data_IF_271821188139
#
_entry.id   IF_271821188139
#
_cell.length_a   1.000
_cell.length_b   1.000
_cell.length_c   1.000
_cell.angle_alpha   90.00
_cell.angle_beta   90.00
_cell.angle_gamma   90.00
#
_symmetry.space_group_name_H-M   'P 1'
#
loop_
_entity.id
_entity.type
_entity.pdbx_description
1 polymer ?
#
# COMPACT_ATOMS: atom_id res chain seq x y z
N UNK A 1 -15.84 7.42 -2.40
CA UNK A 1 -15.30 8.20 -2.69
C UNK A 1 -13.82 8.44 -3.22
N UNK A 2 -13.02 8.10 -2.41
CA UNK A 2 -11.32 8.00 -2.79
C UNK A 2 -11.33 7.20 -4.19
N UNK A 3 -11.90 5.88 -4.62
CA UNK A 3 -12.13 5.44 -5.64
C UNK A 3 -12.73 6.10 -7.13
N UNK A 4 -13.53 6.64 -6.61
CA UNK A 4 -14.57 7.37 -8.27
C UNK A 4 -13.37 8.12 -8.60
N UNK A 5 -12.98 9.47 -7.45
CA UNK A 5 -12.06 10.58 -7.64
C UNK A 5 -10.40 9.62 -8.10
N UNK A 6 -10.05 9.04 -8.03
CA UNK A 6 -8.94 8.10 -8.35
C UNK A 6 -9.32 7.47 -10.32
N UNK A 7 -10.42 7.33 -9.98
CA UNK A 7 -10.87 6.47 -11.26
C UNK A 7 -11.15 8.04 -12.75
N UNK A 8 -11.62 9.30 -12.13
CA UNK A 8 -11.94 10.55 -12.76
C UNK A 8 -10.78 11.08 -13.29
N UNK A 9 -9.73 10.85 -12.06
CA UNK A 9 -8.32 11.54 -12.51
C UNK A 9 -7.56 10.46 -13.86
N UNK A 10 -7.99 9.41 -13.78
CA UNK A 10 -7.70 8.59 -14.84
C UNK A 10 -7.97 8.71 -16.43
N UNK A 11 -8.75 9.71 -16.40
CA UNK A 11 -9.73 9.30 -17.49
C UNK A 11 -9.31 11.02 -18.53
N UNK A 12 -8.95 12.24 -17.26
CA UNK A 12 -8.18 13.42 -17.54
C UNK A 12 -7.04 13.20 -17.94
N UNK A 13 -6.43 11.64 -18.13
CA UNK A 13 -4.72 11.88 -18.24
C UNK A 13 -4.85 10.90 -19.86
N UNK A 14 -6.29 10.71 -20.46
CA UNK A 14 -6.33 9.94 -21.74
C UNK A 14 -6.69 10.87 -22.56
N UNK A 15 -7.15 12.25 -22.17
CA UNK A 15 -7.28 13.20 -23.18
C UNK A 15 -5.88 14.15 -23.60
N UNK A 16 -4.68 13.94 -23.11
CA UNK A 16 -3.42 14.47 -23.25
C UNK A 16 -3.11 14.04 -24.73
N UNK A 17 -3.16 12.49 -25.00
CA UNK A 17 -2.32 11.56 -25.63
C UNK A 17 -3.11 11.69 -26.98
N UNK A 18 -3.74 12.65 -27.73
CA UNK A 18 -4.67 12.53 -28.47
C UNK A 18 -4.46 14.21 -29.20
N UNK A 19 -3.57 14.15 -29.57
CA UNK A 19 -3.39 15.48 -30.66
C UNK A 19 -2.53 14.70 -32.33
N UNK A 20 -3.73 14.13 -33.07
CA UNK A 20 -3.50 13.74 -34.29
C UNK A 20 -4.32 13.41 -35.03
N UNK A 21 -4.59 14.27 -35.75
CA UNK A 21 -5.87 13.60 -37.13
C UNK A 21 -7.15 14.27 -37.04
N UNK A 22 -7.66 15.18 -37.43
CA UNK A 22 -9.05 16.18 -37.07
C UNK A 22 -10.44 15.16 -37.11
N UNK A 23 -10.32 13.93 -37.33
CA UNK A 23 -11.53 13.35 -37.91
C UNK A 23 -11.85 11.90 -37.06
N UNK A 24 -10.60 11.61 -36.10
CA UNK A 24 -10.43 10.73 -35.56
C UNK A 24 -10.47 11.29 -34.05
N UNK A 25 -10.47 12.53 -34.01
CA UNK A 25 -10.61 13.22 -32.74
C UNK A 25 -11.84 13.57 -31.82
N UNK A 26 -13.23 14.09 -33.07
CA UNK A 26 -14.50 13.70 -32.73
C UNK A 26 -15.00 12.52 -32.48
N UNK A 27 -14.78 11.51 -32.65
CA UNK A 27 -15.51 10.17 -32.30
C UNK A 27 -15.02 9.66 -31.00
N UNK A 28 -13.03 10.09 -30.85
CA UNK A 28 -12.86 9.68 -29.30
C UNK A 28 -13.55 10.62 -28.20
N UNK A 29 -13.57 11.93 -28.90
CA UNK A 29 -14.00 12.68 -27.93
C UNK A 29 -15.57 12.13 -27.70
N UNK A 30 -16.93 12.03 -28.58
CA UNK A 30 -18.21 11.29 -28.15
C UNK A 30 -17.99 9.91 -27.24
N UNK A 31 -16.84 9.07 -27.69
CA UNK A 31 -17.08 7.89 -26.68
C UNK A 31 -16.49 8.00 -25.44
N UNK A 32 -15.38 9.22 -25.20
CA UNK A 32 -15.07 9.49 -23.58
C UNK A 32 -16.21 10.01 -22.90
N UNK A 33 -17.01 11.38 -23.65
CA UNK A 33 -18.30 11.69 -22.91
C UNK A 33 -19.22 10.77 -22.73
N UNK A 34 -19.65 9.96 -23.45
CA UNK A 34 -20.50 8.68 -23.47
C UNK A 34 -20.07 7.87 -22.35
N UNK A 35 -18.83 7.37 -22.06
CA UNK A 35 -18.56 6.43 -20.99
C UNK A 35 -18.60 7.28 -19.76
N UNK A 36 -18.02 8.52 -19.66
CA UNK A 36 -18.10 9.14 -18.74
C UNK A 36 -19.80 9.45 -17.82
N UNK A 37 -20.25 9.98 -19.26
CA UNK A 37 -21.80 9.78 -18.59
C UNK A 37 -22.87 8.69 -18.26
N UNK A 38 -22.55 7.52 -18.86
CA UNK A 38 -23.24 6.38 -18.47
C UNK A 38 -22.35 5.93 -16.76
N UNK A 39 -21.09 5.99 -16.99
CA UNK A 39 -20.68 5.74 -15.51
C UNK A 39 -21.26 6.72 -14.57
N UNK A 40 -21.29 8.06 -14.42
CA UNK A 40 -21.90 9.43 -14.05
C UNK A 40 -23.51 8.59 -13.31
N UNK A 41 -24.05 8.44 -14.50
CA UNK A 41 -25.65 7.40 -14.36
C UNK A 41 -25.33 6.52 -13.15
N UNK A 42 -24.70 5.45 -13.44
CA UNK A 42 -24.34 4.20 -12.84
C UNK A 42 -24.09 4.41 -11.27
N UNK A 43 -23.53 5.32 -11.14
CA UNK A 43 -23.07 6.22 -9.63
C UNK A 43 -24.10 6.45 -8.95
N UNK A 44 -24.94 7.81 -10.11
CA UNK A 44 -26.29 8.26 -8.97
C UNK A 44 -27.28 7.19 -8.52
N UNK A 45 -27.46 5.99 -9.44
CA UNK A 45 -28.66 4.56 -8.88
C UNK A 45 -28.06 4.62 -7.29
N UNK A 46 -26.74 4.48 -6.76
CA UNK A 46 -26.34 4.13 -5.31
C UNK A 46 -26.28 4.94 -4.59
N UNK A 47 -26.62 6.52 -4.60
CA UNK A 47 -26.37 7.75 -3.92
C UNK A 47 -27.37 8.03 -3.18
N UNK A 48 -27.71 8.70 -2.21
CA UNK A 48 -28.64 9.26 -1.36
C UNK A 48 -28.99 10.12 -2.25
N UNK A 49 -30.43 10.44 -1.61
CA UNK A 49 -31.32 11.50 -2.51
C UNK A 49 -30.51 13.18 -2.58
N UNK A 50 -29.67 13.44 -1.63
CA UNK A 50 -28.98 14.91 -2.06
C UNK A 50 -28.23 14.62 -2.67
N UNK A 51 -27.02 13.96 -2.43
CA UNK A 51 -25.88 13.12 -3.85
C UNK A 51 -26.48 13.20 -4.90
N UNK A 52 -27.98 12.75 -5.52
CA UNK A 52 -28.38 12.57 -6.41
C UNK A 52 -28.33 13.63 -7.34
N UNK A 53 -28.92 14.81 -6.73
CA UNK A 53 -29.51 16.07 -7.22
C UNK A 53 -28.10 16.90 -7.57
N UNK A 54 -27.02 16.56 -6.74
CA UNK A 54 -25.57 17.32 -7.20
C UNK A 54 -25.29 16.37 -8.39
N UNK A 55 -25.38 15.56 -8.27
CA UNK A 55 -24.69 14.55 -9.50
C UNK A 55 -25.50 15.03 -10.98
N UNK A 56 -27.06 15.05 -10.31
CA UNK A 56 -27.38 15.62 -12.24
C UNK A 56 -27.23 17.08 -12.58
N UNK A 57 -27.10 18.43 -11.75
CA UNK A 57 -26.34 19.34 -11.46
C UNK A 57 -25.09 19.02 -12.28
N UNK A 58 -24.25 18.14 -11.76
CA UNK A 58 -23.00 18.36 -12.77
C UNK A 58 -23.11 17.47 -13.89
N UNK A 59 -23.77 16.56 -14.05
CA UNK A 59 -24.21 16.08 -15.74
C UNK A 59 -24.52 16.54 -16.91
N UNK A 60 -25.51 17.76 -15.96
CA UNK A 60 -26.36 19.20 -16.90
C UNK A 60 -25.49 20.19 -17.41
N UNK A 61 -24.27 20.02 -16.64
CA UNK A 61 -23.11 21.42 -16.62
C UNK A 61 -22.28 20.80 -17.52
N UNK A 62 -22.00 19.44 -18.12
CA UNK A 62 -20.89 18.73 -18.16
C UNK A 62 -21.43 18.79 -20.10
N UNK A 63 -22.70 17.99 -19.59
CA UNK A 63 -23.13 18.01 -20.99
C UNK A 63 -23.67 19.21 -21.82
N UNK A 64 -23.81 20.43 -21.37
CA UNK A 64 -23.91 21.58 -21.89
C UNK A 64 -22.76 22.67 -21.41
N UNK A 65 -21.90 22.60 -21.13
CA UNK A 65 -20.92 24.12 -20.39
C UNK A 65 -19.41 23.62 -21.46
N UNK A 66 -19.26 24.96 -21.30
CA UNK A 66 -17.74 25.09 -22.02
C UNK A 66 -16.68 24.18 -21.02
N UNK A 67 -15.65 23.62 -21.44
CA UNK A 67 -14.31 22.89 -21.14
C UNK A 67 -14.11 23.57 -19.35
N UNK A 68 -13.82 24.54 -19.89
CA UNK A 68 -13.37 25.48 -18.41
C UNK A 68 -14.45 25.49 -17.30
N UNK A 69 -15.75 25.73 -18.02
CA UNK A 69 -16.67 25.77 -16.47
C UNK A 69 -16.36 24.33 -15.79
N UNK A 70 -16.39 22.80 -16.08
CA UNK A 70 -16.43 21.82 -15.79
C UNK A 70 -15.28 21.19 -14.94
N UNK A 71 -14.04 21.88 -15.66
CA UNK A 71 -12.94 21.92 -14.60
C UNK A 71 -13.04 23.08 -13.27
N UNK A 72 -13.76 24.23 -13.49
CA UNK A 72 -14.05 24.90 -12.10
C UNK A 72 -15.03 24.25 -10.96
N UNK A 73 -15.61 23.81 -11.84
CA UNK A 73 -16.72 23.02 -11.17
C UNK A 73 -16.52 21.62 -9.98
N UNK A 74 -15.07 20.93 -11.42
CA UNK A 74 -14.77 20.02 -10.60
C UNK A 74 -13.41 19.79 -9.48
N UNK A 75 -13.21 21.20 -9.16
CA UNK A 75 -12.35 22.12 -8.54
C UNK A 75 -13.28 22.41 -7.11
N UNK A 76 -13.95 23.04 -7.74
CA UNK A 76 -14.71 23.59 -6.78
C UNK A 76 -15.72 22.19 -5.74
N UNK A 77 -15.80 21.08 -6.40
CA UNK A 77 -16.57 19.93 -5.59
C UNK A 77 -15.73 19.11 -5.06
N UNK A 78 -14.19 19.02 -5.83
CA UNK A 78 -13.14 17.80 -5.25
C UNK A 78 -12.59 19.23 -3.81
N UNK A 79 -13.23 20.16 -4.13
CA UNK A 79 -11.86 21.04 -3.23
C UNK A 79 -10.73 20.90 -3.64
N UNK A 80 -9.91 22.05 -3.31
CA UNK A 80 -8.43 21.62 -3.10
C UNK A 80 -7.80 21.23 -1.52
N UNK A 81 -8.82 20.17 -1.64
CA UNK A 81 -8.30 19.28 -0.33
C UNK A 81 -6.82 18.87 -0.89
N UNK A 82 -5.69 19.33 -1.33
CA UNK A 82 -4.66 19.11 0.09
C UNK A 82 -5.14 18.76 1.15
N UNK A 83 -5.89 18.04 1.89
CA UNK A 83 -6.54 17.31 3.14
C UNK A 83 -4.31 17.64 3.40
N UNK A 84 -4.33 18.63 4.24
CA UNK A 84 -3.30 18.63 5.23
C UNK A 84 -3.15 16.99 6.09
N UNK A 85 -2.55 16.23 5.88
CA UNK A 85 -2.49 15.03 6.59
C UNK A 85 -2.08 15.06 8.05
N UNK A 86 -3.52 15.08 8.49
CA UNK A 86 -3.03 15.41 10.06
C UNK A 86 -2.11 14.43 10.43
N UNK A 87 -0.83 15.00 11.23
CA UNK A 87 0.84 14.79 11.95
C UNK A 87 0.43 13.52 12.47
N UNK A 88 0.65 11.83 10.78
CA UNK A 88 0.93 11.03 11.42
C UNK A 88 1.61 10.95 12.73
N UNK A 89 0.98 10.13 13.56
CA UNK A 89 2.16 9.94 15.16
C UNK A 89 3.06 9.30 14.83
N UNK A 90 4.61 9.64 15.02
CA UNK A 90 5.74 8.66 14.57
C UNK A 90 5.40 7.88 15.47
N UNK A 91 5.87 6.18 14.69
CA UNK A 91 5.52 5.12 15.34
C UNK A 91 6.82 4.68 15.72
N UNK A 92 7.79 5.07 15.52
CA UNK A 92 9.37 5.12 15.87
C UNK A 92 10.62 5.00 14.73
N UNK A 93 11.42 5.56 15.62
CA UNK A 93 12.66 5.99 14.21
C UNK A 93 13.12 5.04 13.06
N UNK A 94 12.84 3.87 13.11
CA UNK A 94 13.41 2.46 12.08
C UNK A 94 12.07 2.39 11.40
N UNK A 95 11.18 2.56 11.37
CA UNK A 95 9.81 2.51 11.27
C UNK A 95 9.93 3.64 9.98
N UNK A 96 9.61 4.73 10.60
CA UNK A 96 9.36 5.83 10.07
C UNK A 96 11.00 6.24 8.79
N UNK A 97 11.67 5.60 9.09
CA UNK A 97 13.31 5.69 8.30
C UNK A 97 12.73 4.34 7.04
N UNK A 98 12.15 3.72 7.57
CA UNK A 98 11.49 2.25 5.87
C UNK A 98 11.64 2.66 5.05
N UNK A 99 11.67 2.03 3.62
CA UNK A 99 11.07 2.11 2.24
C UNK A 99 9.74 2.24 2.26
N UNK A 100 8.53 3.33 1.38
CA UNK A 100 7.23 3.22 2.00
C UNK A 100 6.90 1.96 1.82
N UNK A 101 7.38 1.21 0.48
CA UNK A 101 6.56 0.03 0.30
C UNK A 101 6.57 -1.50 1.86
N UNK A 102 7.93 -1.26 2.17
CA UNK A 102 8.17 -2.14 3.62
C UNK A 102 6.94 -1.25 4.38
N UNK A 103 7.39 -0.07 4.68
CA UNK A 103 6.10 0.58 5.77
C UNK A 103 4.74 0.17 5.19
N UNK A 104 4.00 0.51 4.14
CA UNK A 104 3.37 -0.46 4.07
C UNK A 104 2.45 -1.64 3.75
N UNK A 105 3.76 -2.57 3.56
CA UNK A 105 3.68 -3.71 3.68
C UNK A 105 3.50 -4.55 5.57
N UNK A 106 4.52 -3.75 5.99
CA UNK A 106 4.39 -4.00 7.87
C UNK A 106 2.76 -3.70 8.12
N UNK A 107 2.30 -2.30 7.98
CA UNK A 107 0.94 -2.01 8.29
C UNK A 107 -0.06 -2.68 8.16
N UNK A 108 -0.08 -3.54 6.78
CA UNK A 108 -0.84 -4.30 6.27
C UNK A 108 -1.10 -5.80 7.06
N UNK A 109 -0.02 -6.25 7.77
CA UNK A 109 0.22 -7.54 8.33
C UNK A 109 0.38 -7.74 9.70
N UNK A 110 1.36 -6.92 10.23
CA UNK A 110 2.10 -6.92 11.68
C UNK A 110 0.90 -5.59 12.75
N UNK A 111 0.44 -6.36 14.04
CA UNK A 111 -0.58 -5.60 14.98
C UNK A 111 0.72 -3.91 14.76
N UNK A 112 0.16 -3.03 14.92
CA UNK A 112 0.48 -1.25 15.12
C UNK A 112 1.23 -2.03 16.65
N UNK A 113 1.60 -2.13 17.13
CA UNK A 113 2.66 -1.97 17.97
C UNK A 113 3.79 -2.76 18.22
N UNK A 114 3.61 -3.80 17.05
CA UNK A 114 4.85 -4.59 16.30
C UNK A 114 5.52 -3.73 15.23
N UNK A 115 4.90 -2.66 14.79
CA UNK A 115 5.34 -1.78 13.51
C UNK A 115 7.01 -1.61 13.52
N UNK A 116 7.49 -0.76 14.61
CA UNK A 116 8.85 -0.90 15.10
C UNK A 116 10.19 -2.05 14.69
N UNK A 117 9.36 -3.13 15.82
CA UNK A 117 10.06 -4.15 15.74
C UNK A 117 10.25 -4.97 14.07
N UNK A 118 8.88 -4.82 13.50
CA UNK A 118 8.93 -5.35 12.38
C UNK A 118 9.71 -4.99 11.29
N UNK A 119 9.80 -3.11 11.33
CA UNK A 119 11.10 -2.62 10.50
C UNK A 119 12.26 -2.76 11.34
N UNK A 120 12.77 -3.09 12.77
CA UNK A 120 14.23 -3.24 12.86
C UNK A 120 14.55 -4.79 13.03
N UNK A 121 14.04 -5.81 12.90
CA UNK A 121 14.22 -7.12 12.25
C UNK A 121 14.61 -6.96 10.61
N UNK A 122 13.70 -6.39 9.98
CA UNK A 122 13.93 -6.17 8.73
C UNK A 122 15.16 -5.38 8.39
N UNK A 123 15.58 -4.48 8.68
CA UNK A 123 16.81 -3.48 8.61
C UNK A 123 18.08 -4.45 8.81
N UNK A 124 17.83 -4.98 10.37
CA UNK A 124 18.99 -6.18 10.99
C UNK A 124 19.31 -7.46 9.55
N UNK A 125 18.19 -8.00 9.29
CA UNK A 125 18.07 -8.82 8.76
C UNK A 125 19.04 -8.71 7.24
N UNK A 126 18.23 -7.94 6.32
CA UNK A 126 18.62 -7.33 4.89
C UNK A 126 18.81 -6.37 4.79
N UNK A 127 18.47 -5.30 5.89
CA UNK A 127 18.86 -3.52 5.36
C UNK A 127 17.90 -3.43 4.06
N UNK A 128 16.55 -3.52 4.57
CA UNK A 128 15.30 -3.45 3.69
C UNK A 128 15.63 -4.24 2.42
N UNK A 129 16.26 -4.97 1.95
CA UNK A 129 16.60 -5.44 0.24
C UNK A 129 16.23 -6.62 0.32
N UNK A 130 14.92 -6.34 -0.75
CA UNK A 130 13.78 -7.71 -1.61
C UNK A 130 14.64 -8.51 -1.87
N UNK A 131 15.88 -8.25 -2.88
CA UNK A 131 16.99 -8.66 -3.10
C UNK A 131 17.26 -9.78 -2.00
N UNK A 132 17.55 -9.58 -1.14
CA UNK A 132 18.35 -10.25 -0.21
C UNK A 132 18.59 -12.34 0.09
N UNK A 133 19.05 -12.93 -0.52
CA UNK A 133 19.29 -14.43 -0.31
C UNK A 133 20.31 -14.85 0.40
N UNK A 134 20.50 -15.66 1.16
CA UNK A 134 21.34 -16.42 1.75
C UNK A 134 21.23 -17.91 1.11
N UNK A 135 21.84 -18.45 0.53
CA UNK A 135 21.65 -19.74 -0.44
C UNK A 135 22.97 -20.57 0.48
N UNK A 136 23.11 -21.66 1.13
CA UNK A 136 23.66 -22.62 1.29
C UNK A 136 22.90 -24.11 1.44
N UNK A 137 24.36 -24.80 1.47
CA UNK A 137 23.88 -26.47 1.95
C UNK A 137 22.73 -26.55 2.81
N UNK A 138 22.50 -25.83 4.00
CA UNK A 138 21.61 -26.05 5.45
C UNK A 138 20.90 -24.82 5.15
N UNK A 139 20.72 -23.78 4.52
CA UNK A 139 19.83 -22.22 4.43
C UNK A 139 19.59 -21.90 3.43
N UNK A 140 18.21 -21.57 3.19
CA UNK A 140 17.49 -21.09 2.03
C UNK A 140 16.92 -19.67 2.30
N UNK A 141 17.13 -18.23 2.93
CA UNK A 141 16.87 -17.56 3.49
C UNK A 141 16.52 -16.06 2.75
N UNK A 142 15.32 -15.84 2.38
CA UNK A 142 15.09 -14.81 1.34
C UNK A 142 14.19 -13.55 2.06
N UNK A 143 14.71 -12.60 1.10
CA UNK A 143 13.61 -11.50 0.76
C UNK A 143 14.15 -10.81 2.32
N UNK A 144 12.94 -9.19 2.79
CA UNK A 144 13.19 -8.75 3.92
C UNK A 144 13.46 -8.51 5.14
N UNK A 145 12.90 -10.03 5.42
CA UNK A 145 13.31 -10.73 6.83
C UNK A 145 13.84 -12.24 6.72
N UNK A 146 14.60 -11.77 5.99
CA UNK A 146 15.56 -13.42 5.49
C UNK A 146 14.90 -15.12 6.21
N UNK A 147 13.36 -14.87 5.23
CA UNK A 147 12.35 -16.32 5.64
C UNK A 147 13.39 -17.41 5.28
N UNK A 148 13.61 -18.61 5.94
CA UNK A 148 14.16 -19.49 6.06
C UNK A 148 13.33 -20.70 5.71
N UNK A 149 13.06 -20.88 3.88
CA UNK A 149 11.80 -21.53 3.32
C UNK A 149 12.68 -23.00 3.69
N UNK A 150 13.65 -23.58 4.03
CA UNK A 150 13.91 -24.87 4.55
C UNK A 150 12.97 -25.17 5.97
N UNK A 151 13.57 -24.46 6.72
CA UNK A 151 12.49 -24.45 8.10
C UNK A 151 10.97 -24.28 7.97
N UNK A 152 10.66 -23.67 6.85
CA UNK A 152 9.18 -23.04 6.90
C UNK A 152 8.83 -23.22 5.66
N UNK A 153 9.00 -24.12 4.82
CA UNK A 153 8.96 -24.78 3.42
C UNK A 153 7.63 -24.22 3.02
N UNK A 154 5.82 -23.96 4.03
CA UNK A 154 4.91 -23.48 3.56
C UNK A 154 4.95 -21.99 2.88
N UNK A 155 6.10 -21.47 3.16
CA UNK A 155 6.58 -20.15 3.03
C UNK A 155 6.60 -20.14 1.82
N UNK A 156 7.13 -21.19 0.28
CA UNK A 156 6.81 -20.76 -0.18
C UNK A 156 5.88 -20.38 -1.69
N UNK A 157 4.47 -20.53 -1.13
CA UNK A 157 3.48 -20.29 -1.48
C UNK A 157 3.49 -18.69 -1.84
N UNK A 158 4.05 -17.70 -0.66
CA UNK A 158 4.10 -16.59 -1.26
C UNK A 158 5.44 -15.90 -2.28
N UNK A 159 5.06 -15.02 -2.45
CA UNK A 159 6.05 -13.86 -3.18
C UNK A 159 7.19 -13.36 -2.26
N UNK A 160 8.43 -13.35 -1.94
CA UNK A 160 9.49 -13.22 -0.36
C UNK A 160 9.94 -12.58 -1.56
N UNK A 161 10.08 -12.40 -2.84
CA UNK A 161 10.84 -11.03 -3.16
C UNK A 161 9.89 -9.72 -3.28
N UNK A 162 8.87 -9.49 -2.53
CA UNK A 162 7.57 -8.47 -2.88
C UNK A 162 7.73 -7.99 -1.15
N UNK A 163 7.56 -6.99 -1.21
CA UNK A 163 7.77 -6.24 0.25
C UNK A 163 5.85 -7.07 0.89
N UNK A 164 5.25 -6.92 0.35
CA UNK A 164 4.12 -7.04 0.83
C UNK A 164 4.01 -8.51 0.92
N UNK A 165 4.57 -9.53 0.17
CA UNK A 165 4.43 -11.42 0.38
C UNK A 165 5.40 -11.76 0.99
N UNK A 166 6.55 -11.16 1.39
CA UNK A 166 7.42 -11.29 2.43
C UNK A 166 6.98 -10.74 3.74
N UNK A 167 6.72 -9.95 4.02
CA UNK A 167 5.60 -9.53 5.00
C UNK A 167 4.61 -10.14 5.58
N UNK A 168 3.94 -10.81 4.70
CA UNK A 168 2.87 -11.51 4.62
C UNK A 168 3.09 -12.68 5.74
N UNK A 169 4.35 -13.66 4.80
CA UNK A 169 4.85 -14.56 5.51
C UNK A 169 5.94 -14.56 6.89
N UNK A 170 6.33 -13.22 7.09
CA UNK A 170 6.85 -13.10 8.20
C UNK A 170 5.64 -12.96 9.37
N UNK A 171 4.60 -12.15 9.21
CA UNK A 171 3.96 -12.36 9.88
C UNK A 171 3.39 -13.72 10.58
N UNK A 172 2.90 -14.36 9.75
CA UNK A 172 2.70 -16.08 10.11
C UNK A 172 3.64 -16.72 10.73
N UNK A 173 4.99 -15.92 10.81
CA UNK A 173 5.74 -17.08 11.43
C UNK A 173 5.80 -16.30 12.77
N UNK A 174 6.24 -14.53 12.79
CA UNK A 174 5.51 -14.10 14.23
C UNK A 174 4.39 -14.58 15.03
N UNK A 175 3.13 -15.04 14.47
CA UNK A 175 2.40 -15.09 15.18
C UNK A 175 2.47 -16.79 15.84
N UNK A 176 3.28 -17.75 15.25
CA UNK A 176 3.44 -19.10 15.43
C UNK A 176 4.82 -19.03 16.73
N UNK A 177 6.04 -18.13 16.48
CA UNK A 177 6.66 -18.28 17.05
C UNK A 177 7.53 -17.04 18.13
N UNK A 178 7.16 -15.80 17.98
CA UNK A 178 7.29 -14.86 17.54
C UNK A 178 8.20 -14.33 17.51
N UNK A 179 9.02 -13.06 18.01
CA UNK A 179 10.47 -12.62 17.51
C UNK A 179 11.73 -13.82 17.88
N UNK A 180 11.20 -14.56 18.01
CA UNK A 180 12.36 -16.04 18.23
C UNK A 180 12.80 -16.81 17.31
N UNK A 181 12.08 -16.47 16.21
CA UNK A 181 12.39 -17.24 14.86
C UNK A 181 13.38 -16.47 14.45
N UNK A 182 13.60 -15.17 14.38
CA UNK A 182 14.78 -14.49 14.27
C UNK A 182 15.78 -14.14 15.27
N UNK A 183 16.12 -14.88 15.75
CA UNK A 183 16.63 -15.48 17.06
C UNK A 183 18.18 -14.22 17.25
N UNK A 184 18.62 -14.13 16.21
CA UNK A 184 20.50 -13.46 16.55
C UNK A 184 19.68 -11.83 16.36
N UNK A 185 19.21 -11.06 15.05
CA UNK A 185 18.34 -10.09 14.96
C UNK A 185 17.25 -9.38 16.65
N UNK A 186 16.51 -10.58 17.13
CA UNK A 186 15.61 -10.03 18.25
C UNK A 186 16.74 -9.99 19.05
N UNK A 187 17.85 -10.88 19.39
CA UNK A 187 18.59 -10.79 20.44
C UNK A 187 19.51 -9.62 20.69
N UNK A 188 20.25 -9.00 19.28
CA UNK A 188 20.83 -7.82 18.98
C UNK A 188 19.37 -6.77 19.45
N UNK A 189 18.25 -6.74 19.50
CA UNK A 189 17.67 -5.63 19.69
C UNK A 189 16.84 -5.48 20.86
N UNK A 190 16.89 -6.39 21.90
CA UNK A 190 16.65 -6.83 23.20
C UNK A 190 15.36 -7.26 23.11
N UNK A 191 14.56 -7.76 22.22
CA UNK A 191 13.55 -8.48 21.65
C UNK A 191 12.91 -9.17 22.65
N UNK A 192 13.85 -10.51 22.68
CA UNK A 192 13.76 -11.67 23.43
C UNK A 192 15.35 -11.87 24.39
N UNK A 193 15.25 -12.51 25.48
CA UNK A 193 16.63 -12.18 26.23
C UNK A 193 16.82 -13.66 26.33
N UNK A 194 17.80 -13.53 25.33
CA UNK A 194 18.73 -14.68 25.91
C UNK A 194 18.88 -15.24 27.58
N UNK A 195 18.65 -16.70 27.84
CA UNK A 195 18.94 -16.65 28.89
C UNK A 195 20.34 -17.07 29.19
N UNK A 196 20.90 -15.73 29.93
CA UNK A 196 22.55 -16.04 29.69
C UNK A 196 22.94 -17.10 30.66
N UNK A 197 23.86 -17.88 30.20
CA UNK A 197 24.57 -19.66 30.92
C UNK A 197 24.23 -19.59 32.57
N UNK A 198 24.64 -18.31 32.51
CA UNK A 198 24.61 -18.11 34.14
C UNK A 198 23.27 -18.02 35.01
N UNK A 199 22.51 -17.88 34.43
CA UNK A 199 21.02 -17.74 35.35
C UNK A 199 20.63 -19.27 35.62
N UNK A 200 21.00 -20.46 34.35
CA UNK A 200 20.64 -21.77 34.56
C UNK A 200 21.59 -22.35 35.52
N UNK A 201 22.82 -21.94 35.90
CA UNK A 201 23.82 -22.60 36.50
C UNK A 201 23.48 -21.97 38.14
N UNK A 202 22.72 -20.40 38.46
CA UNK A 202 22.49 -20.20 39.49
C UNK A 202 20.51 -20.97 40.01
N UNK A 203 20.32 -21.80 38.93
CA UNK A 203 18.61 -22.77 39.57
C UNK A 203 18.60 -24.01 39.42
N UNK A 204 20.20 -24.65 39.28
CA UNK A 204 20.54 -25.47 39.85
C UNK A 204 21.34 -26.09 40.95
#
# INVERSE_FOLDING_TARGET
>A
MKAVLKWLASLSLIERETTSTETKVVRVKFGVVVAIALSIAALVIVLTPAARDHCIQLVETVVHGDAEVVQETVRTIVGDEEAEAEPREAVGPVYDAAPAEVQAAIAEFFPRDEWENAAAIALCESGFRLDAHNLSDIEDSRGLWQINVRANADMLEYDLWSARGNAHAAAIIFERQGWAAWKHCATGLGLIKELSHDRALQAA
#
